data_IF_720126747448
#
_entry.id   IF_720126747448
#
_cell.length_a   1.000
_cell.length_b   1.000
_cell.length_c   1.000
_cell.angle_alpha   90.00
_cell.angle_beta   90.00
_cell.angle_gamma   90.00
#
_symmetry.space_group_name_H-M   'P 1'
#
loop_
_entity.id
_entity.type
_entity.pdbx_description
1 polymer ?
#
# COMPACT_ATOMS: atom_id res chain seq x y z
N UNK A 1 5.96 -3.29 18.36
CA UNK A 1 5.95 -3.21 17.13
C UNK A 1 6.57 -2.63 16.15
N UNK A 2 6.68 -2.74 15.29
CA UNK A 2 7.50 -2.34 14.11
C UNK A 2 7.00 -2.58 13.09
N UNK A 3 7.76 -0.87 12.11
CA UNK A 3 6.92 -0.85 11.12
C UNK A 3 7.92 -0.48 10.09
N UNK A 4 8.55 -1.26 8.87
CA UNK A 4 9.02 -0.59 8.11
C UNK A 4 8.76 -0.48 6.68
N UNK A 5 9.60 0.30 5.92
CA UNK A 5 8.50 0.87 4.93
C UNK A 5 9.74 0.82 3.70
N UNK A 6 9.29 0.02 2.49
CA UNK A 6 10.51 -0.05 1.61
C UNK A 6 10.12 -0.04 0.34
N UNK A 7 9.02 1.36 -0.12
CA UNK A 7 8.93 2.04 -1.29
C UNK A 7 7.69 2.17 -1.55
N UNK A 8 6.87 2.47 -2.69
CA UNK A 8 5.30 2.38 -2.93
C UNK A 8 4.41 1.96 -1.88
N UNK A 9 3.55 1.25 -2.12
CA UNK A 9 3.22 0.65 -1.00
C UNK A 9 3.62 -0.68 0.26
N UNK A 10 4.86 -0.87 -0.46
CA UNK A 10 5.60 -1.99 0.40
C UNK A 10 6.01 -1.83 1.93
N UNK A 11 5.31 -1.76 2.74
CA UNK A 11 5.31 -1.99 4.16
C UNK A 11 5.18 -3.71 4.46
N UNK A 12 6.23 -3.88 6.03
CA UNK A 12 6.58 -4.86 6.64
C UNK A 12 6.05 -4.32 7.65
N UNK A 13 5.20 -5.16 8.74
CA UNK A 13 4.49 -4.90 10.11
C UNK A 13 5.53 -6.23 10.61
N UNK A 14 5.75 -5.84 12.04
CA UNK A 14 6.32 -7.55 12.92
C UNK A 14 6.20 -6.88 14.06
N UNK A 15 5.95 -8.08 14.63
CA UNK A 15 5.94 -8.10 16.11
C UNK A 15 7.30 -9.02 16.95
N UNK A 16 6.95 -9.69 18.15
CA UNK A 16 8.10 -10.67 18.45
C UNK A 16 8.01 -11.54 17.90
N UNK A 17 7.16 -12.33 17.55
CA UNK A 17 6.92 -13.55 16.84
C UNK A 17 6.75 -14.08 15.36
N UNK A 18 6.13 -12.44 14.76
CA UNK A 18 5.43 -12.86 13.57
C UNK A 18 5.57 -11.16 13.32
N UNK A 19 5.53 -11.63 11.56
CA UNK A 19 5.85 -10.62 10.64
C UNK A 19 4.22 -10.54 9.34
N UNK A 20 3.96 -9.89 8.87
CA UNK A 20 3.11 -9.58 8.01
C UNK A 20 3.85 -8.57 7.00
N UNK A 21 3.74 -8.71 5.37
CA UNK A 21 4.02 -7.75 4.31
C UNK A 21 2.62 -7.35 3.68
N UNK A 22 2.83 -6.14 3.33
CA UNK A 22 2.02 -5.31 2.32
C UNK A 22 2.32 -5.06 0.91
N UNK A 23 1.58 -5.10 0.16
CA UNK A 23 1.74 -4.84 -1.45
C UNK A 23 3.40 -4.87 -1.57
N UNK A 24 4.17 -6.07 -1.76
CA UNK A 24 5.44 -5.64 -1.74
C UNK A 24 6.00 -6.04 -3.31
N UNK A 25 6.25 -4.73 -3.73
CA UNK A 25 7.09 -4.24 -5.15
C UNK A 25 7.84 -3.87 -5.11
N UNK A 26 8.79 -4.30 -6.14
CA UNK A 26 10.30 -3.80 -6.37
C UNK A 26 10.62 -3.07 -7.87
N UNK A 27 9.84 -3.40 -8.80
CA UNK A 27 9.98 -3.50 -10.54
C UNK A 27 10.03 -1.94 -10.57
N UNK A 28 9.15 -0.94 -9.90
CA UNK A 28 8.72 0.51 -10.13
C UNK A 28 10.16 1.50 -9.66
N UNK A 29 11.28 1.29 -8.45
CA UNK A 29 11.88 2.56 -7.63
C UNK A 29 12.65 2.12 -8.81
N UNK A 30 13.79 3.88 -8.55
CA UNK A 30 14.50 3.96 -9.34
C UNK A 30 16.21 3.64 -8.38
N UNK A 31 15.99 2.28 -7.93
CA UNK A 31 17.24 1.76 -7.11
C UNK A 31 17.03 0.48 -6.84
N UNK A 32 17.09 -0.19 -7.61
CA UNK A 32 16.65 -1.83 -8.23
C UNK A 32 17.76 -2.27 -7.15
N UNK A 33 18.43 -1.86 -6.90
CA UNK A 33 20.15 -1.93 -5.83
C UNK A 33 19.34 -1.98 -4.59
N UNK A 34 18.18 -1.09 -4.25
CA UNK A 34 17.88 -1.41 -2.76
C UNK A 34 16.95 -2.79 -2.41
N UNK A 35 16.82 -3.83 -3.54
CA UNK A 35 15.69 -4.57 -3.71
C UNK A 35 16.47 -5.98 -2.78
N UNK A 36 17.89 -6.32 -2.92
CA UNK A 36 18.36 -7.49 -2.52
C UNK A 36 18.06 -7.32 -0.91
N UNK A 37 18.16 -6.63 0.01
CA UNK A 37 18.42 -6.46 1.32
C UNK A 37 17.25 -7.15 1.96
N UNK A 38 15.97 -6.49 1.35
CA UNK A 38 14.52 -7.02 2.14
C UNK A 38 13.46 -7.93 1.57
N UNK A 39 14.40 -8.62 0.15
CA UNK A 39 13.69 -9.46 -0.36
C UNK A 39 14.17 -10.91 0.59
N UNK A 40 15.26 -11.10 1.19
CA UNK A 40 15.66 -11.83 1.92
C UNK A 40 15.09 -11.83 3.14
N UNK A 41 13.98 -10.73 3.69
CA UNK A 41 13.45 -10.81 4.53
C UNK A 41 12.13 -10.83 4.61
N UNK A 42 11.36 -11.27 3.55
CA UNK A 42 10.14 -11.57 3.41
C UNK A 42 9.60 -11.98 4.68
N UNK A 43 8.15 -11.66 4.71
CA UNK A 43 7.27 -11.84 6.02
C UNK A 43 6.36 -13.86 5.31
N UNK A 44 6.40 -14.55 6.28
CA UNK A 44 5.86 -15.62 5.72
C UNK A 44 4.10 -15.90 4.97
N UNK A 45 3.72 -14.12 5.79
CA UNK A 45 2.65 -13.84 4.93
C UNK A 45 2.53 -12.58 4.18
N UNK A 46 1.88 -12.92 3.08
CA UNK A 46 1.61 -11.47 1.83
C UNK A 46 0.17 -11.00 2.60
N UNK A 47 0.00 -9.76 2.55
CA UNK A 47 -1.53 -9.25 2.02
C UNK A 47 -1.17 -8.02 1.39
N UNK A 48 -2.43 -8.40 0.01
CA UNK A 48 -2.65 -7.82 -0.86
C UNK A 48 -3.73 -6.84 -0.78
N UNK A 49 -3.85 -5.56 -0.83
CA UNK A 49 -4.57 -4.84 -0.79
C UNK A 49 -5.44 -4.42 -2.06
N UNK A 50 -5.46 -4.37 -3.31
CA UNK A 50 -5.54 -4.51 -4.66
C UNK A 50 -4.59 -4.89 -5.84
N UNK A 51 -5.38 -5.36 -6.93
CA UNK A 51 -4.82 -6.02 -7.90
C UNK A 51 -3.95 -5.52 -8.33
N UNK A 52 -3.72 -3.91 -8.63
CA UNK A 52 -2.92 -3.44 -9.47
C UNK A 52 -1.30 -3.82 -9.75
N UNK A 53 -0.60 -3.54 -11.00
CA UNK A 53 0.37 -4.20 -10.92
C UNK A 53 1.64 -3.88 -10.13
N UNK A 54 1.41 -2.30 -9.68
CA UNK A 54 2.09 -1.97 -8.44
C UNK A 54 1.71 -2.46 -7.02
N UNK A 55 1.09 -2.87 -6.63
CA UNK A 55 1.20 -3.83 -5.59
C UNK A 55 1.27 -5.51 -5.51
N UNK A 56 1.00 -5.79 -6.58
CA UNK A 56 0.56 -7.22 -6.71
C UNK A 56 2.22 -8.26 -7.95
N UNK A 57 2.53 -7.46 -9.25
CA UNK A 57 3.25 -8.22 -9.99
C UNK A 57 4.87 -8.89 -9.74
N UNK A 58 5.73 -8.39 -8.68
CA UNK A 58 6.02 -8.74 -8.68
C UNK A 58 6.51 -9.91 -7.23
N UNK A 59 4.94 -10.12 -6.82
CA UNK A 59 4.76 -11.08 -5.62
C UNK A 59 4.84 -12.57 -6.61
N UNK A 60 5.16 -13.02 -7.42
CA UNK A 60 5.19 -14.68 -8.25
C UNK A 60 6.56 -14.68 -7.73
N UNK A 61 7.88 -13.93 -8.52
CA UNK A 61 9.20 -13.80 -7.97
C UNK A 61 9.67 -14.04 -6.63
N UNK A 62 9.31 -13.51 -5.75
CA UNK A 62 9.41 -12.89 -4.78
C UNK A 62 9.06 -14.23 -3.96
N UNK A 63 7.88 -15.05 -4.01
CA UNK A 63 7.30 -15.87 -3.34
C UNK A 63 7.92 -17.29 -3.92
N UNK A 64 9.08 -17.24 -4.99
CA UNK A 64 9.49 -18.40 -6.00
C UNK A 64 10.21 -19.50 -5.00
N UNK A 65 10.00 -20.71 -5.08
CA UNK A 65 10.90 -21.56 -4.04
C UNK A 65 10.41 -21.07 -2.14
N UNK A 66 9.94 -20.64 -1.85
CA UNK A 66 9.42 -20.05 -0.27
C UNK A 66 8.24 -20.58 0.04
N UNK A 67 8.05 -21.06 1.32
CA UNK A 67 7.00 -21.19 1.57
C UNK A 67 6.35 -19.89 2.35
N UNK A 68 5.51 -19.08 1.19
CA UNK A 68 4.78 -17.72 1.85
C UNK A 68 3.33 -17.78 1.10
N UNK A 69 2.39 -17.87 2.44
CA UNK A 69 0.78 -17.35 1.96
C UNK A 69 0.69 -15.81 1.28
N UNK A 70 -0.38 -16.22 0.24
CA UNK A 70 -0.61 -14.22 -0.26
C UNK A 70 -2.02 -14.35 0.01
N UNK A 71 -2.42 -13.37 0.79
CA UNK A 71 -3.74 -13.15 1.25
C UNK A 71 -4.19 -12.36 0.21
N UNK A 72 -5.12 -12.40 -0.15
CA UNK A 72 -5.40 -11.33 -1.60
C UNK A 72 -6.76 -11.51 -2.10
N UNK A 73 -7.41 -10.71 -2.79
CA UNK A 73 -9.04 -10.54 -3.72
C UNK A 73 -8.80 -11.82 -4.69
N UNK A 74 -10.47 -12.24 -5.08
CA UNK A 74 -9.99 -13.02 -6.26
C UNK A 74 -9.54 -12.34 -7.25
N UNK A 75 -9.82 -10.98 -7.85
CA UNK A 75 -9.28 -10.70 -8.95
C UNK A 75 -7.33 -10.83 -8.70
N UNK A 76 -7.05 -10.37 -7.47
CA UNK A 76 -6.05 -10.24 -7.40
C UNK A 76 -5.63 -12.16 -7.46
N UNK A 77 -5.82 -12.83 -6.85
CA UNK A 77 -5.60 -14.74 -6.88
C UNK A 77 -5.81 -14.79 -8.54
N UNK A 78 -6.75 -14.40 -9.37
CA UNK A 78 -7.11 -14.53 -10.79
C UNK A 78 -5.32 -13.96 -11.51
N UNK A 79 -4.47 -12.71 -11.06
CA UNK A 79 -4.03 -12.26 -11.80
C UNK A 79 -2.42 -13.45 -11.08
N UNK A 80 -2.51 -13.28 -10.15
CA UNK A 80 -1.41 -14.81 -9.61
C UNK A 80 -1.65 -16.01 -10.58
N UNK A 81 -2.39 -16.68 -10.95
CA UNK A 81 -2.61 -18.12 -11.66
C UNK A 81 -2.38 -17.79 -12.54
N UNK A 82 -2.77 -17.08 -13.31
CA UNK A 82 -2.40 -16.42 -14.30
C UNK A 82 -0.67 -16.24 -14.35
N UNK A 83 -0.08 -16.10 -13.97
CA UNK A 83 1.35 -15.49 -13.40
C UNK A 83 2.21 -16.79 -12.78
N UNK A 84 1.27 -18.02 -12.77
CA UNK A 84 2.16 -19.31 -12.67
C UNK A 84 2.12 -19.50 -10.90
N UNK A 85 1.48 -18.77 -10.26
CA UNK A 85 1.25 -18.88 -8.78
C UNK A 85 0.94 -20.25 -8.67
N UNK A 86 1.28 -20.85 -7.36
CA UNK A 86 0.73 -22.14 -7.16
C UNK A 86 -0.75 -22.23 -6.41
N UNK A 87 -1.78 -22.34 -6.48
CA UNK A 87 -3.18 -22.17 -5.88
C UNK A 87 -2.67 -22.46 -4.41
N UNK A 88 -2.06 -23.77 -3.82
CA UNK A 88 -2.18 -23.79 -2.52
C UNK A 88 -0.98 -22.83 -1.80
N UNK A 89 -0.98 -21.70 -2.43
CA UNK A 89 0.06 -20.40 -1.55
C UNK A 89 -0.93 -19.10 -1.65
N UNK A 90 -2.12 -19.42 -2.60
CA UNK A 90 -3.20 -18.31 -2.59
C UNK A 90 -4.21 -18.50 -1.51
N UNK A 91 -4.48 -17.50 -0.35
CA UNK A 91 -5.43 -17.43 0.49
C UNK A 91 -6.78 -15.76 -0.10
N UNK A 92 -7.99 -16.61 -0.63
CA UNK A 92 -8.46 -15.65 -0.86
C UNK A 92 -9.36 -15.44 0.29
N UNK A 93 -9.42 -13.93 -0.05
CA UNK A 93 -10.08 -13.13 1.30
C UNK A 93 -10.98 -12.39 0.94
N UNK A 94 -12.13 -11.90 1.65
CA UNK A 94 -13.33 -11.04 1.63
C UNK A 94 -12.93 -10.24 2.57
N UNK A 95 -13.83 -8.95 2.88
CA UNK A 95 -14.37 -7.71 3.38
C UNK A 95 -14.78 -8.58 4.42
N UNK A 96 -14.66 -8.74 5.58
CA UNK A 96 -15.61 -9.18 7.22
C UNK A 96 -14.21 -10.16 7.48
N UNK A 97 -13.48 -10.78 7.03
CA UNK A 97 -12.83 -12.02 7.55
C UNK A 97 -12.04 -11.52 8.43
N UNK A 98 -11.83 -12.23 9.17
CA UNK A 98 -10.89 -12.20 10.27
C UNK A 98 -9.28 -13.26 10.49
N UNK A 99 -8.32 -12.88 10.18
CA UNK A 99 -6.95 -13.63 9.86
C UNK A 99 -6.00 -13.27 10.76
N UNK A 100 -6.09 -14.66 11.77
CA UNK A 100 -5.04 -14.75 12.96
C UNK A 100 -3.42 -15.40 12.16
N UNK A 101 -2.48 -14.38 12.01
CA UNK A 101 -0.72 -14.97 11.77
C UNK A 101 0.04 -14.78 13.05
N UNK A 102 0.44 -15.70 13.56
CA UNK A 102 1.07 -15.66 14.68
C UNK A 102 0.24 -15.24 15.82
N UNK A 103 0.81 -14.38 16.73
CA UNK A 103 -0.23 -13.28 17.80
C UNK A 103 -0.81 -12.09 16.78
N UNK A 104 -0.82 -11.82 15.66
CA UNK A 104 -1.31 -10.58 15.23
C UNK A 104 -2.46 -11.87 14.46
N UNK A 105 -3.74 -10.47 14.69
CA UNK A 105 -5.06 -10.54 14.60
C UNK A 105 -5.67 -9.48 13.29
N UNK A 106 -5.56 -9.84 12.04
CA UNK A 106 -5.92 -9.14 11.20
C UNK A 106 -7.24 -9.06 10.57
N UNK A 107 -8.11 -7.73 10.12
CA UNK A 107 -9.27 -7.62 10.05
C UNK A 107 -9.62 -7.12 8.49
N UNK A 108 -10.08 -7.59 7.68
CA UNK A 108 -9.67 -7.11 6.47
C UNK A 108 -11.19 -6.23 6.02
N UNK A 109 -10.94 -5.33 5.86
CA UNK A 109 -12.45 -3.82 5.63
C UNK A 109 -12.27 -3.81 4.26
N UNK A 110 -13.64 -3.48 3.35
CA UNK A 110 -13.85 -2.92 2.51
C UNK A 110 -13.33 -1.51 2.39
N UNK A 111 -12.51 -1.12 1.18
CA UNK A 111 -11.85 -0.17 0.94
C UNK A 111 -12.42 0.33 -0.32
N UNK A 112 -12.63 1.79 -0.92
CA UNK A 112 -12.64 1.89 -2.21
C UNK A 112 -10.92 2.84 -2.99
N UNK A 113 -11.04 2.41 -4.35
CA UNK A 113 -9.62 2.78 -4.84
C UNK A 113 -10.10 4.28 -5.34
N UNK A 114 -9.07 4.87 -5.25
CA UNK A 114 -8.98 6.83 -5.35
C UNK A 114 -8.83 7.10 -6.84
N UNK A 115 -9.98 8.13 -7.10
CA UNK A 115 -10.37 8.30 -8.16
C UNK A 115 -9.61 9.51 -9.14
N UNK A 116 -8.52 8.94 -10.00
CA UNK A 116 -7.87 10.41 -10.31
C UNK A 116 -9.12 11.23 -11.45
N UNK A 117 -8.44 12.06 -10.40
CA UNK A 117 -8.99 13.08 -11.47
C UNK A 117 -8.81 13.58 -12.58
N UNK A 118 -9.82 14.03 -13.62
CA UNK A 118 -9.57 14.20 -14.99
C UNK A 118 -8.42 15.56 -15.29
N UNK A 119 -7.94 16.15 -14.12
CA UNK A 119 -6.91 17.18 -13.56
C UNK A 119 -5.43 16.42 -13.89
N UNK A 120 -5.68 15.35 -13.10
CA UNK A 120 -4.48 14.46 -12.94
C UNK A 120 -3.96 14.10 -14.25
N UNK A 121 -5.01 13.46 -14.38
CA UNK A 121 -4.88 12.93 -15.92
C UNK A 121 -3.82 13.37 -16.69
N UNK A 122 -5.38 14.98 -17.47
CA UNK A 122 -4.36 15.59 -18.23
C UNK A 122 -3.05 16.06 -17.85
N UNK A 123 -2.52 16.52 -16.39
CA UNK A 123 -1.03 16.63 -16.13
C UNK A 123 -0.01 15.98 -16.10
N UNK A 124 -0.40 14.28 -16.41
CA UNK A 124 0.78 13.19 -16.15
C UNK A 124 0.93 13.28 -17.74
N UNK A 125 -0.35 13.21 -18.75
CA UNK A 125 -0.16 12.27 -19.88
C UNK A 125 0.25 13.97 -20.58
N UNK A 126 0.50 15.29 -20.21
CA UNK A 126 0.92 16.52 -21.14
C UNK A 126 1.85 16.94 -20.54
N UNK A 127 2.27 15.85 -19.59
CA UNK A 127 3.84 16.41 -19.19
C UNK A 127 5.15 15.87 -20.33
N UNK A 128 5.97 16.57 -20.42
CA UNK A 128 7.39 16.18 -21.07
C UNK A 128 7.84 14.55 -21.13
N UNK A 129 8.35 14.51 -19.38
CA UNK A 129 8.46 13.18 -19.63
C UNK A 129 7.68 12.10 -19.75
N UNK A 130 6.21 12.10 -19.88
CA UNK A 130 5.69 11.03 -20.56
C UNK A 130 5.57 11.45 -22.60
N UNK A 131 5.78 12.28 -23.04
CA UNK A 131 5.85 12.78 -24.29
C UNK A 131 6.98 12.55 -24.89
N UNK A 132 8.48 12.11 -23.94
CA UNK A 132 9.24 11.59 -24.57
C UNK A 132 9.43 10.61 -24.41
N UNK A 133 9.11 9.26 -23.18
CA UNK A 133 8.88 8.14 -23.54
C UNK A 133 7.66 7.04 -23.73
N UNK A 134 7.06 7.24 -24.91
CA UNK A 134 6.22 6.39 -25.36
C UNK A 134 6.22 5.00 -25.06
N UNK A 135 7.38 4.28 -25.31
CA UNK A 135 7.23 3.02 -24.96
C UNK A 135 7.30 2.56 -23.38
N UNK A 136 7.37 3.39 -23.08
CA UNK A 136 7.63 2.99 -20.91
C UNK A 136 5.39 3.26 -20.88
N UNK A 137 5.14 4.36 -21.59
CA UNK A 137 3.42 4.21 -21.32
C UNK A 137 2.73 2.88 -22.03
N UNK A 138 3.32 2.51 -23.30
CA UNK A 138 2.93 1.07 -23.69
C UNK A 138 2.58 0.33 -22.27
N UNK A 139 3.90 0.21 -21.66
CA UNK A 139 4.26 -1.18 -20.89
C UNK A 139 3.44 -0.75 -20.01
N UNK A 140 3.61 0.35 -18.95
CA UNK A 140 2.36 0.53 -18.52
C UNK A 140 1.22 0.44 -18.58
N UNK A 141 0.77 0.90 -19.46
CA UNK A 141 -0.78 0.63 -20.01
C UNK A 141 -0.94 -0.95 -20.36
N UNK A 142 -0.08 -1.76 -20.95
CA UNK A 142 -0.64 -3.29 -20.71
C UNK A 142 -0.32 -3.42 -19.32
N UNK A 143 0.76 -3.35 -18.57
CA UNK A 143 0.69 -3.85 -16.75
C UNK A 143 -1.06 -3.31 -16.25
N UNK A 144 -1.36 -2.36 -16.66
CA UNK A 144 -2.66 -2.04 -15.70
C UNK A 144 -3.38 -2.79 -16.39
N UNK A 145 -3.48 -3.47 -17.41
CA UNK A 145 -4.66 -4.17 -17.99
C UNK A 145 -4.56 -5.29 -17.77
N UNK A 146 -3.11 -5.77 -17.55
CA UNK A 146 -3.16 -7.21 -16.68
C UNK A 146 -3.02 -7.51 -15.68
N UNK A 147 -3.06 -6.13 -14.82
CA UNK A 147 -3.32 -6.53 -13.24
C UNK A 147 -4.47 -5.53 -12.94
N UNK A 148 -5.93 -6.11 -13.26
CA UNK A 148 -7.15 -5.30 -12.63
C UNK A 148 -7.31 -4.95 -11.20
N UNK A 149 -7.59 -3.70 -10.86
CA UNK A 149 -7.98 -3.37 -9.53
C UNK A 149 -8.32 -4.62 -9.01
N UNK A 150 -9.68 -4.88 -9.08
CA UNK A 150 -10.87 -5.65 -8.51
C UNK A 150 -11.25 -4.96 -6.94
N UNK A 151 -11.06 -5.68 -6.01
CA UNK A 151 -11.61 -5.62 -5.03
C UNK A 151 -10.32 -4.86 -3.65
N UNK A 152 -10.83 -3.67 -3.22
CA UNK A 152 -9.68 -3.15 -2.26
C UNK A 152 -10.12 -3.24 -0.95
N UNK A 153 -9.20 -3.31 0.02
CA UNK A 153 -8.98 -3.19 1.18
C UNK A 153 -8.40 -2.82 1.52
N UNK A 154 -8.92 -2.41 3.20
CA UNK A 154 -7.67 -1.89 4.27
C UNK A 154 -7.56 -2.80 5.24
N UNK A 155 -6.86 -3.70 5.99
CA UNK A 155 -6.15 -4.26 6.82
C UNK A 155 -6.27 -3.70 8.50
N UNK A 156 -7.16 -3.90 9.37
CA UNK A 156 -6.71 -3.51 10.88
C UNK A 156 -6.30 -4.27 11.45
N UNK A 157 -4.92 -4.77 11.57
CA UNK A 157 -3.90 -4.79 12.39
C UNK A 157 -3.62 -4.89 13.92
N UNK A 158 -3.95 -6.16 14.60
CA UNK A 158 -4.55 -6.40 15.98
C UNK A 158 -3.09 -6.94 16.58
N UNK A 159 -2.33 -6.23 17.55
CA UNK A 159 -1.00 -7.02 18.19
C UNK A 159 -0.61 -6.11 19.30
N UNK A 160 0.34 -6.72 20.16
CA UNK A 160 0.58 -6.09 21.41
C UNK A 160 -0.14 -5.40 22.55
N UNK A 161 -1.33 -5.56 22.16
CA UNK A 161 -2.59 -3.92 22.72
C UNK A 161 -2.29 -2.69 21.87
N UNK A 162 -1.93 -2.89 20.66
CA UNK A 162 -2.01 -2.15 19.38
C UNK A 162 -2.89 -2.13 18.62
N UNK A 163 -3.26 -1.23 17.54
CA UNK A 163 -4.17 -1.15 16.82
C UNK A 163 -3.80 -0.21 15.81
N UNK A 164 -3.46 -0.74 14.27
CA UNK A 164 -3.15 -0.09 13.41
C UNK A 164 -4.37 -0.17 12.16
N UNK A 165 -4.44 0.94 11.36
CA UNK A 165 -5.30 1.12 10.45
C UNK A 165 -4.44 0.75 9.21
N UNK A 166 -4.17 -0.11 7.78
CA UNK A 166 -3.79 0.49 6.86
C UNK A 166 -4.54 0.05 5.81
N UNK A 167 -5.23 1.35 5.24
CA UNK A 167 -5.46 1.87 3.65
C UNK A 167 -4.79 1.47 2.76
N UNK A 168 -5.89 0.43 1.59
CA UNK A 168 -5.25 0.44 0.36
C UNK A 168 -5.43 1.07 -0.80
N UNK A 169 -5.69 2.18 -0.75
CA UNK A 169 -5.57 3.33 -1.30
C UNK A 169 -6.40 4.67 -0.75
N UNK A 170 -5.84 5.81 -1.46
CA UNK A 170 -6.26 7.03 -0.77
C UNK A 170 -7.78 7.23 -0.93
N UNK A 171 -8.41 6.42 -0.75
CA UNK A 171 -10.42 6.87 -0.48
C UNK A 171 -10.59 5.40 0.51
N UNK A 172 -11.79 5.47 1.08
CA UNK A 172 -12.68 4.46 2.16
C UNK A 172 -13.98 4.51 1.74
N UNK A 173 -14.50 3.78 2.16
CA UNK A 173 -15.99 2.77 2.00
C UNK A 173 -16.80 4.11 2.73
N UNK A 174 -18.03 4.59 2.11
CA UNK A 174 -18.70 5.36 3.48
C UNK A 174 -19.42 4.25 4.26
N UNK A 175 -19.70 3.07 3.78
CA UNK A 175 -20.58 2.48 4.35
C UNK A 175 -20.04 0.96 4.98
N UNK A 176 -18.80 1.29 5.33
CA UNK A 176 -17.79 0.22 5.88
C UNK A 176 -17.70 0.85 7.64
N UNK A 177 -17.73 0.54 8.32
CA UNK A 177 -17.44 0.53 9.55
C UNK A 177 -15.86 0.76 10.21
N UNK A 178 -14.93 1.79 10.04
CA UNK A 178 -13.78 1.37 10.54
C UNK A 178 -13.25 1.70 11.77
N UNK A 179 -12.26 1.61 12.52
CA UNK A 179 -12.09 1.30 13.64
C UNK A 179 -11.43 3.10 14.09
N UNK A 180 -12.14 3.44 15.15
CA UNK A 180 -11.48 4.80 15.60
C UNK A 180 -10.27 4.61 16.81
N UNK A 181 -9.46 6.05 16.45
CA UNK A 181 -8.48 6.37 17.50
C UNK A 181 -7.67 5.37 17.37
N UNK A 182 -7.44 4.29 16.48
CA UNK A 182 -5.85 3.46 16.11
C UNK A 182 -4.96 4.28 16.83
N UNK A 183 -4.09 3.48 17.31
CA UNK A 183 -2.44 3.86 17.04
C UNK A 183 -1.98 4.48 15.92
N UNK A 184 -2.46 3.86 14.95
CA UNK A 184 -1.67 4.35 13.68
C UNK A 184 -1.97 3.86 12.39
N UNK A 185 -2.34 4.76 11.41
CA UNK A 185 -3.02 4.88 10.27
C UNK A 185 -1.44 5.11 9.20
N UNK A 186 -1.67 4.20 8.53
CA UNK A 186 -0.47 3.69 7.20
C UNK A 186 -1.68 4.23 6.18
N UNK A 187 -1.48 5.60 5.63
CA UNK A 187 -2.17 6.49 4.68
C UNK A 187 -1.46 6.47 3.34
N UNK A 188 -1.93 5.87 2.52
CA UNK A 188 -0.74 6.26 0.84
C UNK A 188 -1.69 7.80 0.61
N UNK A 189 0.06 8.17 0.21
CA UNK A 189 0.20 9.77 -0.21
C UNK A 189 -0.21 10.15 -2.16
N UNK A 190 -1.11 9.68 -2.72
CA UNK A 190 -0.75 9.76 -4.15
C UNK A 190 -2.00 9.07 -4.58
N UNK A 191 -2.48 9.54 -6.08
CA UNK A 191 -3.46 8.77 -7.24
C UNK A 191 -4.56 9.57 -7.02
N UNK A 192 -4.83 10.62 -6.60
CA UNK A 192 -5.85 11.68 -6.56
C UNK A 192 -5.41 13.11 -6.64
N UNK A 193 -6.22 14.27 -7.13
CA UNK A 193 -5.82 15.56 -7.49
C UNK A 193 -5.70 16.45 -6.23
N UNK A 194 -6.37 15.98 -5.29
CA UNK A 194 -6.39 16.81 -3.78
C UNK A 194 -5.86 16.04 -2.70
N UNK A 195 -4.61 15.69 -2.42
CA UNK A 195 -4.51 14.75 -1.50
C UNK A 195 -4.68 14.97 -0.77
N UNK A 196 -4.00 16.16 -0.31
CA UNK A 196 -4.43 16.45 1.56
C UNK A 196 -5.75 16.84 1.74
N UNK A 197 -6.85 17.23 1.28
CA UNK A 197 -8.32 16.64 1.23
C UNK A 197 -9.03 16.15 1.53
N UNK A 198 -8.19 14.72 0.45
CA UNK A 198 -8.81 13.62 1.13
C UNK A 198 -7.79 12.82 2.21
N UNK A 199 -6.76 13.42 2.36
CA UNK A 199 -5.56 12.99 3.60
C UNK A 199 -7.18 13.34 4.75
N UNK A 200 -7.13 14.75 4.81
CA UNK A 200 -7.87 15.05 5.84
C UNK A 200 -9.16 13.79 6.20
N UNK A 201 -10.44 14.07 5.43
CA UNK A 201 -11.19 13.12 5.27
C UNK A 201 -11.45 11.93 6.06
N UNK A 202 -9.93 10.84 5.47
CA UNK A 202 -9.90 9.86 6.05
C UNK A 202 -9.19 10.05 7.14
N UNK A 203 -8.11 10.81 7.60
CA UNK A 203 -8.13 11.28 9.12
C UNK A 203 -8.89 11.84 10.39
N UNK A 204 -10.01 12.62 9.91
CA UNK A 204 -11.17 13.16 10.67
C UNK A 204 -12.15 11.77 10.97
N UNK A 205 -12.31 10.78 10.11
CA UNK A 205 -13.11 9.58 9.99
C UNK A 205 -12.46 8.79 10.93
N UNK A 206 -11.43 8.71 11.13
CA UNK A 206 -10.47 7.30 11.64
C UNK A 206 -10.11 8.23 13.06
N UNK A 207 -9.49 9.13 13.01
CA UNK A 207 -8.99 9.90 14.39
C UNK A 207 -7.88 9.06 15.25
N UNK A 208 -7.08 8.96 14.20
CA UNK A 208 -5.98 8.34 14.57
C UNK A 208 -5.32 9.05 15.76
N UNK A 209 -4.22 8.29 16.23
CA UNK A 209 -3.24 9.06 17.26
C UNK A 209 -1.81 9.31 16.33
N UNK A 210 -1.47 8.31 15.50
CA UNK A 210 -0.44 8.90 14.50
C UNK A 210 -1.03 8.76 13.09
N UNK A 211 -0.11 9.30 11.85
CA UNK A 211 -0.04 8.83 10.35
C UNK A 211 1.01 8.65 10.03
N UNK A 212 1.22 7.42 9.25
CA UNK A 212 2.37 6.95 8.61
C UNK A 212 2.47 7.01 6.85
N UNK A 213 2.97 8.00 6.31
CA UNK A 213 2.40 8.34 4.77
C UNK A 213 3.50 7.52 4.43
N UNK A 214 3.22 6.81 3.13
CA UNK A 214 3.54 5.96 2.50
C UNK A 214 2.99 6.30 0.86
N UNK A 215 3.66 5.55 -0.14
CA UNK A 215 3.18 5.59 -1.67
C UNK A 215 2.98 7.07 -2.24
N UNK A 216 4.14 7.67 -1.68
CA UNK A 216 4.61 9.23 -2.12
C UNK A 216 6.04 9.18 -3.31
N UNK A 217 6.64 8.33 -3.39
CA UNK A 217 7.68 8.18 -3.97
C UNK A 217 7.36 7.87 -5.68
N UNK A 218 8.05 8.04 -6.22
CA UNK A 218 8.46 8.10 -8.09
C UNK A 218 8.31 6.78 -8.40
N UNK A 219 7.33 5.88 -8.04
CA UNK A 219 7.23 4.45 -8.26
C UNK A 219 7.29 3.96 -9.31
N UNK A 220 6.84 4.77 -10.56
CA UNK A 220 6.22 3.90 -11.94
C UNK A 220 6.55 5.10 -12.97
N UNK A 221 7.82 5.65 -13.61
CA UNK A 221 8.32 6.71 -13.85
C UNK A 221 8.00 6.44 -15.70
N UNK A 222 7.47 7.16 -16.41
CA UNK A 222 6.90 8.38 -16.48
C UNK A 222 6.22 9.11 -15.95
N UNK A 223 5.13 8.30 -15.22
CA UNK A 223 3.94 8.65 -15.09
C UNK A 223 3.32 9.40 -13.59
N UNK A 224 4.12 8.48 -12.91
CA UNK A 224 4.53 9.31 -11.16
C UNK A 224 5.27 9.73 -11.05
N UNK A 225 5.06 10.41 -10.41
CA UNK A 225 6.67 11.34 -9.21
C UNK A 225 6.33 11.26 -8.01
N UNK A 226 7.48 11.99 -7.26
CA UNK A 226 8.04 12.11 -5.60
C UNK A 226 6.98 13.22 -5.14
N UNK A 227 6.22 13.34 -4.41
CA UNK A 227 5.02 14.20 -4.23
C UNK A 227 5.96 14.50 -3.03
N UNK A 228 6.21 15.76 -2.65
CA UNK A 228 5.99 16.68 -1.42
C UNK A 228 5.04 17.12 -0.29
N UNK A 229 5.80 15.89 0.51
CA UNK A 229 4.74 15.81 1.68
C UNK A 229 4.97 16.51 2.65
N UNK A 230 5.81 17.37 1.94
CA UNK A 230 6.40 18.36 3.51
C UNK A 230 5.09 19.70 3.54
N UNK A 231 4.55 20.07 3.08
CA UNK A 231 3.14 21.01 3.00
C UNK A 231 2.51 20.65 3.70
N UNK A 232 1.79 19.03 3.72
CA UNK A 232 0.82 18.87 4.55
C UNK A 232 1.52 18.11 6.08
N UNK A 233 2.62 17.58 6.55
CA UNK A 233 3.28 17.83 7.30
C UNK A 233 3.06 19.05 7.88
N UNK A 234 3.09 20.26 7.73
CA UNK A 234 3.50 21.79 8.36
C UNK A 234 2.14 21.89 8.81
N UNK A 235 0.90 22.06 7.78
CA UNK A 235 -0.33 21.88 7.95
C UNK A 235 -1.14 21.27 9.26
N UNK A 236 -0.75 19.97 9.20
CA UNK A 236 -0.99 18.79 10.31
C UNK A 236 -0.66 19.80 11.03
N UNK A 237 0.98 19.97 11.98
CA UNK A 237 1.61 19.98 13.04
C UNK A 237 0.72 21.73 13.79
N UNK A 238 0.27 22.43 12.45
CA UNK A 238 -0.22 23.34 12.97
C UNK A 238 -1.57 23.36 13.17
N UNK A 239 -2.44 22.36 12.74
CA UNK A 239 -3.88 22.35 12.44
C UNK A 239 -4.08 21.54 13.36
N UNK A 240 -3.31 20.08 13.56
CA UNK A 240 -4.04 18.90 14.17
C UNK A 240 -2.81 18.20 15.13
N UNK A 241 -1.79 19.40 16.21
CA UNK A 241 -0.77 18.96 16.74
C UNK A 241 -0.33 18.08 17.44
N UNK A 242 -1.95 17.28 18.12
CA UNK A 242 -1.99 16.13 18.58
C UNK A 242 -1.52 15.10 17.87
N UNK A 243 -1.84 14.68 16.48
CA UNK A 243 -1.77 13.76 15.41
C UNK A 243 -0.62 14.30 14.52
N UNK A 244 0.45 13.43 14.93
CA UNK A 244 1.79 13.34 14.33
C UNK A 244 1.92 12.94 13.12
N UNK A 245 2.17 13.34 11.76
CA UNK A 245 2.84 12.92 10.55
C UNK A 245 4.17 12.40 10.31
N UNK A 246 4.26 10.90 10.33
CA UNK A 246 5.20 10.45 9.90
C UNK A 246 5.67 10.00 8.38
N UNK A 247 6.87 11.15 7.80
CA UNK A 247 7.01 10.45 6.66
C UNK A 247 7.94 9.41 7.08
N UNK A 248 8.33 7.91 6.44
CA UNK A 248 9.13 7.09 6.42
C UNK A 248 10.33 7.38 5.61
N UNK A 249 11.45 6.96 6.24
CA UNK A 249 13.04 6.94 5.53
C UNK A 249 12.59 5.46 5.09
N UNK A 250 13.46 5.01 3.64
CA UNK A 250 13.76 3.55 3.07
C UNK A 250 14.28 2.78 3.86
N UNK A 251 13.81 1.78 4.36
CA UNK A 251 14.48 0.55 5.10
C UNK A 251 14.53 0.69 6.49
N UNK A 252 14.19 2.05 6.90
CA UNK A 252 14.39 2.09 8.25
C UNK A 252 12.88 2.16 9.68
N UNK A 253 13.53 1.47 10.67
CA UNK A 253 12.49 0.93 11.20
C UNK A 253 11.85 2.00 12.20
N UNK A 254 10.28 1.89 12.40
CA UNK A 254 9.49 2.49 12.82
C UNK A 254 9.28 1.98 14.31
N UNK A 255 9.22 2.24 15.44
CA UNK A 255 8.75 2.03 16.57
C UNK A 255 7.43 2.09 16.58
N UNK A 256 6.44 1.27 17.32
CA UNK A 256 5.15 1.89 17.96
C UNK A 256 4.90 1.52 18.93
#
# INVERSE_FOLDING_TARGET
MEITWYGTANLKVQNRDTSIHFDPYISGGADANKCSEWSCNLAEEIFITHGHFDHLMDVPELIRGRDIIVNCSDTAACSLLRDSVEFSKIKVIHAGDRIRTGSMEVRVLRCRHSRAGVKLFLKTFLSARVVFQPHEIVRLLKQHRSYPCGEVYAYHIISEGRDILHIGSMDIDDNTSYPSNVDLLMLPFQGCSDLEKQALRIINRISPKAVLLHHFDDSFPPVSRDIDTGSFVRFMKKEYPRIPVIVPEYSRILYL
#
